data_IF_484804897859
#
_entry.id   IF_484804897859
#
_cell.length_a   1.000
_cell.length_b   1.000
_cell.length_c   1.000
_cell.angle_alpha   90.00
_cell.angle_beta   90.00
_cell.angle_gamma   90.00
#
_symmetry.space_group_name_H-M   'P 1'
#
loop_
_entity.id
_entity.type
_entity.pdbx_description
1 polymer ?
#
# COMPACT_ATOMS: atom_id res chain seq x y z
N UNK A 1 -27.93 -41.95 13.97
CA UNK A 1 -26.40 -42.16 13.07
C UNK A 1 -26.91 -41.34 11.83
N UNK A 2 -28.06 -41.54 11.14
CA UNK A 2 -28.20 -40.62 9.99
C UNK A 2 -28.59 -39.14 9.97
N UNK A 3 -28.75 -38.74 11.00
CA UNK A 3 -29.13 -36.92 11.21
C UNK A 3 -27.56 -36.37 11.25
N UNK A 4 -26.45 -36.93 11.59
CA UNK A 4 -25.03 -36.31 11.06
C UNK A 4 -24.79 -36.59 10.09
N UNK A 5 -25.10 -37.05 9.32
CA UNK A 5 -24.62 -37.63 7.80
C UNK A 5 -25.29 -36.36 6.81
N UNK A 6 -26.61 -36.30 7.06
CA UNK A 6 -27.20 -35.03 6.64
C UNK A 6 -26.43 -33.66 6.67
N UNK A 7 -26.51 -33.33 7.86
CA UNK A 7 -25.88 -31.79 8.72
C UNK A 7 -24.50 -31.60 7.96
N UNK A 8 -23.51 -32.97 7.99
CA UNK A 8 -22.63 -33.06 7.06
C UNK A 8 -22.74 -32.49 5.99
N UNK A 9 -23.35 -33.27 4.73
CA UNK A 9 -23.77 -32.76 3.25
C UNK A 9 -24.62 -31.49 3.42
N UNK A 10 -25.26 -30.76 4.09
CA UNK A 10 -25.56 -29.61 4.40
C UNK A 10 -24.74 -28.24 4.33
N UNK A 11 -23.65 -28.78 5.62
CA UNK A 11 -22.71 -27.88 5.98
C UNK A 11 -21.87 -27.74 4.27
N UNK A 12 -21.07 -29.09 3.87
CA UNK A 12 -20.61 -29.29 2.66
C UNK A 12 -21.05 -28.28 1.58
N UNK A 13 -22.56 -28.38 1.85
CA UNK A 13 -23.09 -27.68 0.10
C UNK A 13 -23.04 -26.02 0.12
N UNK A 14 -23.02 -25.32 1.25
CA UNK A 14 -22.73 -23.96 1.75
C UNK A 14 -21.18 -23.12 1.76
N UNK A 15 -20.38 -24.58 1.94
CA UNK A 15 -19.27 -23.76 1.98
C UNK A 15 -18.13 -23.04 1.00
N UNK A 16 -19.07 -22.57 -0.17
CA UNK A 16 -18.15 -22.07 -1.38
C UNK A 16 -18.98 -20.91 -2.22
N UNK A 17 -19.93 -20.61 -1.56
CA UNK A 17 -19.98 -18.88 -2.17
C UNK A 17 -19.22 -18.53 -2.63
N UNK A 18 -18.35 -18.48 -3.69
CA UNK A 18 -17.13 -17.77 -4.03
C UNK A 18 -17.68 -16.38 -4.65
N UNK A 19 -17.69 -15.45 -3.64
CA UNK A 19 -18.26 -14.34 -3.63
C UNK A 19 -17.24 -13.38 -4.68
N UNK A 20 -17.14 -13.98 -6.27
CA UNK A 20 -15.92 -12.84 -6.86
C UNK A 20 -16.24 -11.51 -6.62
N UNK A 21 -15.32 -10.73 -5.69
CA UNK A 21 -15.42 -9.31 -5.56
C UNK A 21 -16.02 -8.54 -7.10
N UNK A 22 -17.07 -7.35 -7.31
CA UNK A 22 -17.21 -6.85 -8.19
C UNK A 22 -15.93 -6.45 -8.30
N UNK A 23 -15.88 -6.01 -10.03
CA UNK A 23 -14.83 -5.40 -10.64
C UNK A 23 -14.45 -3.84 -9.96
N UNK A 24 -16.05 -3.63 -9.45
CA UNK A 24 -16.03 -1.90 -8.71
C UNK A 24 -14.75 -2.05 -7.50
N UNK A 25 -15.15 -2.92 -6.94
CA UNK A 25 -14.56 -3.09 -5.58
C UNK A 25 -13.11 -2.86 -5.50
N UNK A 26 -12.40 -3.72 -6.58
CA UNK A 26 -11.02 -4.08 -7.08
C UNK A 26 -10.15 -2.91 -7.39
N UNK A 27 -11.31 -1.97 -8.29
CA UNK A 27 -10.45 -0.58 -8.64
C UNK A 27 -10.52 0.18 -7.49
N UNK A 28 -11.40 0.23 -6.63
CA UNK A 28 -11.67 1.27 -5.52
C UNK A 28 -9.99 0.88 -4.29
N UNK A 29 -10.21 -0.43 -4.15
CA UNK A 29 -9.06 -0.41 -3.41
C UNK A 29 -7.86 -0.23 -4.05
N UNK A 30 -7.86 -0.80 -5.38
CA UNK A 30 -6.57 0.06 -6.18
C UNK A 30 -6.65 1.46 -5.68
N UNK A 31 -7.49 2.10 -5.93
CA UNK A 31 -7.28 3.64 -5.75
C UNK A 31 -6.76 4.13 -5.07
N UNK A 32 -7.85 3.48 -3.30
CA UNK A 32 -7.37 3.68 -2.50
C UNK A 32 -5.93 3.70 -1.92
N UNK A 33 -5.10 2.38 -2.29
CA UNK A 33 -4.00 1.82 -2.09
C UNK A 33 -2.90 3.17 -2.51
N UNK A 34 -3.11 3.33 -3.80
CA UNK A 34 -2.34 4.51 -4.53
C UNK A 34 -2.45 5.79 -3.73
N UNK A 35 -3.51 6.56 -3.30
CA UNK A 35 -3.73 7.50 -2.37
C UNK A 35 -2.97 7.33 -1.19
N UNK A 36 -3.32 6.08 -0.38
CA UNK A 36 -2.47 6.24 0.57
C UNK A 36 -1.18 6.09 0.58
N UNK A 37 -0.46 5.19 -0.66
CA UNK A 37 1.44 5.56 -0.96
C UNK A 37 1.69 7.16 -1.10
N UNK A 38 0.77 7.98 -2.01
CA UNK A 38 1.02 9.18 -2.32
C UNK A 38 1.16 9.79 -0.49
N UNK A 39 0.51 9.78 0.20
CA UNK A 39 0.37 10.26 1.53
C UNK A 39 1.61 9.97 2.35
N UNK A 40 1.69 8.56 2.11
CA UNK A 40 3.29 8.13 3.31
C UNK A 40 4.28 9.18 2.65
N UNK A 41 4.46 8.86 1.05
CA UNK A 41 5.48 9.72 0.52
C UNK A 41 5.40 11.41 1.12
N UNK A 42 4.24 11.86 1.29
CA UNK A 42 4.47 13.45 1.52
C UNK A 42 4.51 13.46 3.03
N UNK A 43 3.83 12.25 3.89
CA UNK A 43 4.69 12.50 4.97
C UNK A 43 5.48 12.80 5.41
N UNK A 44 6.44 11.35 4.57
CA UNK A 44 7.84 11.06 4.88
C UNK A 44 8.56 12.72 4.76
N UNK A 45 8.46 12.68 3.44
CA UNK A 45 9.15 14.71 3.09
C UNK A 45 8.87 15.38 3.91
N UNK A 46 7.75 15.28 4.75
CA UNK A 46 7.35 16.81 5.58
C UNK A 46 8.29 16.06 7.05
N UNK A 47 8.43 15.13 7.25
CA UNK A 47 9.07 14.40 8.88
C UNK A 47 10.55 14.83 7.76
N UNK A 48 10.97 14.55 7.04
CA UNK A 48 12.44 15.32 6.78
C UNK A 48 13.02 16.21 6.79
N UNK A 49 12.22 17.45 6.23
CA UNK A 49 12.11 18.41 6.51
C UNK A 49 11.52 18.82 8.01
N UNK A 50 10.70 18.63 9.09
CA UNK A 50 10.77 18.82 10.07
C UNK A 50 11.89 18.83 10.73
N UNK A 51 12.70 17.47 10.79
CA UNK A 51 13.90 16.91 11.42
C UNK A 51 15.47 17.90 10.49
N UNK A 52 15.26 18.32 9.50
CA UNK A 52 16.13 19.20 9.14
C UNK A 52 15.83 20.67 9.75
N UNK A 53 14.67 20.94 9.81
CA UNK A 53 14.66 22.20 10.92
C UNK A 53 15.15 21.95 11.86
N UNK A 54 14.75 21.00 12.92
CA UNK A 54 15.22 20.36 14.27
C UNK A 54 16.95 20.58 14.16
N UNK A 55 17.24 20.13 13.45
CA UNK A 55 19.00 20.19 12.93
C UNK A 55 19.56 21.60 13.03
N UNK A 56 19.11 22.44 12.37
CA UNK A 56 18.87 23.80 11.75
C UNK A 56 18.91 24.83 12.91
N UNK A 57 17.86 24.65 13.72
CA UNK A 57 17.23 25.76 14.47
C UNK A 57 17.23 24.82 16.31
N UNK A 58 17.11 23.53 16.62
CA UNK A 58 16.71 22.87 17.35
C UNK A 58 18.49 22.89 18.45
N UNK A 59 19.27 23.59 18.18
CA UNK A 59 20.29 23.79 18.98
C UNK A 59 20.10 25.46 20.13
N UNK A 60 18.95 25.66 19.97
CA UNK A 60 18.85 26.97 20.27
C UNK A 60 17.72 26.37 21.65
N UNK A 61 16.89 25.07 21.49
CA UNK A 61 16.12 24.59 22.47
C UNK A 61 16.08 23.06 22.82
N UNK A 62 16.69 22.78 22.65
CA UNK A 62 17.21 21.14 23.29
C UNK A 62 18.56 20.88 23.26
N UNK A 63 18.99 20.79 24.74
CA UNK A 63 19.88 20.62 25.59
C UNK A 63 20.23 19.22 25.88
N UNK A 64 19.21 18.58 25.40
CA UNK A 64 19.60 16.87 25.82
C UNK A 64 19.68 16.37 24.01
N UNK A 65 20.61 16.52 23.01
CA UNK A 65 20.91 15.38 22.08
C UNK A 65 21.56 14.76 22.00
N UNK A 66 21.50 13.83 22.26
CA UNK A 66 21.72 12.26 21.93
C UNK A 66 21.75 12.57 20.22
N UNK A 67 22.75 12.57 19.66
CA UNK A 67 23.19 12.99 17.70
C UNK A 67 22.57 11.21 17.29
N UNK A 68 22.53 10.20 18.74
CA UNK A 68 22.63 8.48 17.74
C UNK A 68 21.12 8.89 17.82
N UNK A 69 19.70 9.35 18.29
CA UNK A 69 18.47 8.97 18.18
C UNK A 69 18.16 9.94 16.82
N UNK A 70 18.57 11.23 16.70
CA UNK A 70 18.79 11.91 15.66
C UNK A 70 18.61 10.54 14.12
N UNK A 71 19.92 10.08 13.98
CA UNK A 71 20.45 9.71 13.11
C UNK A 71 19.84 8.65 12.78
N UNK A 72 19.43 7.59 13.88
CA UNK A 72 18.11 6.52 14.11
C UNK A 72 17.13 6.90 13.63
N UNK A 73 16.32 7.95 13.27
CA UNK A 73 14.83 8.75 13.02
C UNK A 73 15.31 9.02 11.33
N UNK A 74 16.28 9.56 10.96
CA UNK A 74 16.76 9.66 9.75
C UNK A 74 16.91 8.37 9.28
N UNK A 75 17.64 7.74 9.18
CA UNK A 75 17.99 6.18 8.90
C UNK A 75 16.84 5.30 8.68
N UNK A 76 16.02 5.34 9.76
CA UNK A 76 13.91 5.08 9.77
C UNK A 76 13.45 5.24 8.50
N UNK A 77 13.52 6.74 8.54
CA UNK A 77 12.72 7.66 7.32
C UNK A 77 13.45 7.65 5.76
N UNK A 78 14.60 7.27 5.95
CA UNK A 78 15.24 6.71 4.54
C UNK A 78 14.31 5.51 4.08
N UNK A 79 14.36 4.64 5.36
CA UNK A 79 13.99 3.04 4.66
C UNK A 79 12.77 3.04 4.21
N UNK A 80 11.51 3.62 4.70
CA UNK A 80 10.37 3.79 5.22
C UNK A 80 10.31 4.56 3.33
N UNK A 81 10.74 5.58 3.20
CA UNK A 81 10.69 6.42 1.97
C UNK A 81 11.12 5.28 0.67
N UNK A 82 12.39 4.79 1.00
CA UNK A 82 12.68 4.21 0.15
C UNK A 82 11.82 2.35 -0.64
N UNK A 83 11.06 2.11 0.79
CA UNK A 83 9.72 1.26 0.91
C UNK A 83 9.01 1.53 -0.07
N UNK A 84 8.57 2.77 0.33
CA UNK A 84 7.07 3.61 -0.31
C UNK A 84 6.92 3.63 -1.65
N UNK A 85 8.59 4.26 -2.33
CA UNK A 85 8.54 4.51 -3.82
C UNK A 85 8.65 2.89 -4.25
N UNK A 86 9.26 2.30 -3.80
CA UNK A 86 9.23 0.27 -4.60
C UNK A 86 7.82 0.25 -4.84
N UNK A 87 7.31 -0.03 -3.84
CA UNK A 87 5.76 -0.38 -3.92
C UNK A 87 5.15 0.75 -4.66
N UNK A 88 5.01 1.63 -4.64
CA UNK A 88 5.16 3.07 -5.74
C UNK A 88 4.53 2.11 -7.21
N UNK A 89 6.02 2.44 -7.56
CA UNK A 89 6.43 2.01 -8.84
C UNK A 89 6.00 0.07 -9.48
N UNK A 90 6.09 -0.64 -8.18
CA UNK A 90 5.22 -1.28 -9.35
C UNK A 90 3.67 -1.52 -9.36
N UNK A 91 2.88 -0.80 -8.03
CA UNK A 91 2.04 -0.59 -8.48
C UNK A 91 1.30 0.21 -10.23
N UNK A 92 2.41 1.42 -10.01
CA UNK A 92 2.60 1.58 -11.20
C UNK A 92 2.39 1.01 -12.40
N UNK A 93 3.25 0.44 -12.73
CA UNK A 93 4.07 -0.52 -13.62
C UNK A 93 2.76 -1.61 -13.85
N UNK A 94 2.07 -2.51 -12.82
CA UNK A 94 1.15 -3.06 -13.14
C UNK A 94 -0.34 -2.88 -14.17
N UNK A 95 -0.48 -1.56 -13.40
CA UNK A 95 -1.99 -0.40 -14.51
C UNK A 95 -1.36 0.28 -15.48
N UNK A 96 0.01 -0.05 -15.87
CA UNK A 96 0.57 0.21 -17.17
C UNK A 96 -0.01 -1.34 -18.02
N UNK A 97 0.35 -1.97 -17.45
CA UNK A 97 0.36 -3.13 -18.41
C UNK A 97 -0.96 -3.66 -18.80
N UNK A 98 -2.23 -3.36 -17.55
CA UNK A 98 -3.41 -3.77 -17.75
C UNK A 98 -3.94 -2.77 -18.91
N UNK A 99 -3.54 -2.00 -19.37
CA UNK A 99 -3.88 -1.35 -20.29
C UNK A 99 -3.70 -1.27 -21.85
N UNK A 100 -2.53 -1.92 -21.86
CA UNK A 100 -2.19 -2.08 -23.13
C UNK A 100 -2.66 -3.36 -23.59
N UNK A 101 -2.90 -4.82 -22.97
CA UNK A 101 -3.50 -5.98 -23.22
C UNK A 101 -5.71 -4.88 -23.34
N UNK A 102 -5.67 -4.25 -22.64
CA UNK A 102 -7.41 -4.26 -23.47
C UNK A 102 -7.49 -3.59 -24.82
N UNK A 103 -6.10 -2.64 -25.16
CA UNK A 103 -6.26 -1.89 -26.42
C UNK A 103 -6.00 -3.08 -27.62
N UNK A 104 -5.01 -4.12 -27.45
CA UNK A 104 -4.86 -5.00 -28.20
C UNK A 104 -5.98 -5.85 -28.41
N UNK A 105 -7.23 -5.98 -27.66
CA UNK A 105 -8.13 -6.93 -27.75
C UNK A 105 -9.10 -6.27 -28.95
N UNK A 106 -9.38 -4.86 -28.61
CA UNK A 106 -10.59 -4.15 -29.81
C UNK A 106 -9.45 -4.35 -31.16
N UNK A 107 -8.40 -4.21 -31.68
CA UNK A 107 -8.25 -4.03 -33.04
C UNK A 107 -8.50 -5.63 -33.53
N UNK A 108 -8.28 -6.39 -32.77
CA UNK A 108 -8.46 -7.61 -33.40
C UNK A 108 -9.96 -8.23 -33.98
N UNK A 109 -11.13 -7.26 -33.12
CA UNK A 109 -12.40 -7.78 -33.91
C UNK A 109 -12.79 -6.65 -34.39
N UNK A 110 -11.84 -5.28 -35.46
CA UNK A 110 -11.92 -5.11 -36.57
C UNK A 110 -11.23 -5.69 -37.75
#
# INVERSE_FOLDING_TARGET
>A
MAIRMINWLFLKRLGSVHIKPSMRRRLRFATLSMLNQILLIALAIAWIVHIALIGKYGAVYFEEENPVVLWAEIITLIIILSFSIYIFVLQVRRFGERRRDSSDSIDRRR
#
